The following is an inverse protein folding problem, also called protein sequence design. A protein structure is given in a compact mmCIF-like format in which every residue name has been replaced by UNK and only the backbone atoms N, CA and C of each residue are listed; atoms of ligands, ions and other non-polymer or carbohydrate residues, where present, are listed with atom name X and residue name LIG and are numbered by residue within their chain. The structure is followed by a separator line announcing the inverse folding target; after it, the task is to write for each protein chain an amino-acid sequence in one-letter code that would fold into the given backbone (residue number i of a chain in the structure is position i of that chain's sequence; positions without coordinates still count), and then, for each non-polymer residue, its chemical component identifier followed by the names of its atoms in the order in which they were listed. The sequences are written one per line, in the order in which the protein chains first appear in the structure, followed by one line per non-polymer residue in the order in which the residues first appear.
data_IF_061586077206
#
_entry.id   IF_061586077206
#
_cell.length_a   1.000
_cell.length_b   1.000
_cell.length_c   1.000
_cell.angle_alpha   90.00
_cell.angle_beta   90.00
_cell.angle_gamma   90.00
#
_symmetry.space_group_name_H-M   'P 1'
#
loop_
_entity.id
_entity.type
_entity.pdbx_description
1 polymer ?
#
# COMPACT_ATOMS: atom_id res chain seq x y z
N UNK A 1 36.42 1.35 5.75
CA UNK A 1 35.74 2.55 6.18
C UNK A 1 35.33 2.47 7.62
N UNK A 2 35.44 3.49 8.67
CA UNK A 2 34.64 3.65 9.52
C UNK A 2 33.46 3.45 9.88
N UNK A 3 33.21 2.50 10.68
CA UNK A 3 31.60 2.00 11.10
C UNK A 3 30.92 3.35 12.10
N UNK A 4 31.32 4.55 12.29
CA UNK A 4 30.38 5.86 12.48
C UNK A 4 30.13 6.48 11.55
N UNK A 5 30.29 6.27 9.91
CA UNK A 5 30.02 7.08 9.17
C UNK A 5 28.25 5.99 8.52
N UNK A 6 28.74 4.58 8.75
CA UNK A 6 27.17 3.89 8.31
C UNK A 6 25.99 4.39 9.39
N UNK A 7 26.39 4.35 10.70
CA UNK A 7 25.43 4.61 11.51
C UNK A 7 24.60 5.99 11.80
N UNK A 8 25.55 6.86 11.55
CA UNK A 8 25.11 8.33 11.17
C UNK A 8 23.86 8.17 9.87
N UNK A 9 24.21 7.35 8.95
CA UNK A 9 23.29 7.97 7.15
C UNK A 9 21.91 6.90 7.97
N UNK A 10 22.22 5.69 8.57
CA UNK A 10 20.88 5.45 9.32
C UNK A 10 20.22 5.98 10.00
N UNK A 11 20.79 6.87 10.72
CA UNK A 11 19.99 8.08 11.95
C UNK A 11 19.13 8.72 11.20
N UNK A 12 19.66 9.66 10.07
CA UNK A 12 19.30 10.63 8.78
C UNK A 12 18.28 10.21 8.08
N UNK A 13 18.24 8.45 7.75
CA UNK A 13 16.81 7.90 6.83
C UNK A 13 15.55 8.17 7.67
N UNK A 14 15.64 8.09 8.82
CA UNK A 14 14.12 7.70 9.94
C UNK A 14 13.49 9.18 9.53
N UNK A 15 14.27 10.32 9.94
CA UNK A 15 13.89 11.49 9.86
C UNK A 15 13.16 11.98 8.88
N UNK A 16 13.71 11.61 7.88
CA UNK A 16 13.30 12.21 6.35
C UNK A 16 12.87 10.89 5.86
N UNK A 17 12.41 10.41 5.95
CA UNK A 17 11.55 9.03 4.73
C UNK A 17 10.70 9.79 4.24
N UNK A 18 9.72 10.66 4.59
CA UNK A 18 8.73 11.22 3.15
C UNK A 18 9.68 11.72 2.17
N UNK A 19 10.50 12.45 2.15
CA UNK A 19 11.25 13.13 1.48
C UNK A 19 12.14 12.29 0.47
N UNK A 20 12.46 10.96 0.95
CA UNK A 20 13.05 10.01 0.37
C UNK A 20 11.60 8.95 -0.80
N UNK A 21 10.72 8.81 0.33
CA UNK A 21 9.59 8.35 -0.47
C UNK A 21 9.46 9.09 -1.89
N UNK A 22 9.02 10.60 -1.33
CA UNK A 22 8.90 11.49 -2.35
C UNK A 22 9.65 11.60 -3.99
N UNK A 23 11.08 10.76 -3.61
CA UNK A 23 11.93 11.13 -4.64
C UNK A 23 12.07 9.70 -5.32
N UNK A 24 11.50 8.54 -4.76
CA UNK A 24 11.83 7.33 -5.16
C UNK A 24 10.30 7.51 -5.85
N UNK A 25 9.35 7.86 -5.84
CA UNK A 25 8.05 8.15 -6.32
C UNK A 25 8.31 9.02 -7.55
N UNK A 26 9.08 10.36 -7.83
CA UNK A 26 9.45 11.12 -8.53
C UNK A 26 10.43 10.35 -9.37
N UNK A 27 11.26 9.53 -9.32
CA UNK A 27 12.27 8.88 -9.78
C UNK A 27 11.17 7.57 -10.43
N UNK A 28 10.60 6.79 -9.80
CA UNK A 28 9.65 5.60 -10.56
C UNK A 28 8.67 6.06 -11.83
N UNK A 29 8.05 7.43 -11.40
CA UNK A 29 7.25 7.85 -12.39
C UNK A 29 8.04 8.64 -13.66
N UNK A 30 9.12 9.00 -13.67
CA UNK A 30 9.99 9.30 -14.46
C UNK A 30 10.58 7.97 -15.50
N UNK A 31 11.03 7.11 -14.94
CA UNK A 31 11.39 5.64 -15.24
C UNK A 31 10.66 5.28 -15.94
N UNK A 32 9.02 5.32 -15.52
CA UNK A 32 8.30 4.57 -16.25
C UNK A 32 7.49 5.40 -17.40
N UNK A 33 7.64 6.78 -17.28
CA UNK A 33 7.30 7.65 -18.75
C UNK A 33 8.61 7.51 -19.54
N UNK A 34 9.60 7.16 -19.29
CA UNK A 34 10.93 6.99 -20.37
C UNK A 34 11.00 5.57 -20.65
N UNK A 35 10.32 4.56 -20.78
CA UNK A 35 9.54 3.17 -20.92
C UNK A 35 10.53 2.01 -20.15
N UNK A 36 10.82 2.19 -19.23
CA UNK A 36 10.86 1.20 -18.00
C UNK A 36 9.57 0.45 -17.27
N UNK A 37 8.95 -0.39 -18.52
CA UNK A 37 7.68 -1.18 -18.22
C UNK A 37 7.53 -2.22 -17.60
N UNK A 38 9.46 -2.74 -17.32
CA UNK A 38 8.61 -4.54 -16.42
C UNK A 38 9.38 -4.20 -15.11
N UNK A 39 8.62 -4.72 -14.55
CA UNK A 39 8.88 -4.67 -13.26
C UNK A 39 10.02 -5.46 -12.55
N UNK A 40 10.22 -6.89 -13.40
CA UNK A 40 11.29 -7.53 -12.64
C UNK A 40 13.32 -6.74 -13.04
N UNK A 41 13.15 -5.70 -14.47
CA UNK A 41 14.14 -5.03 -14.32
C UNK A 41 13.97 -3.42 -14.49
N UNK A 42 13.09 -3.06 -13.49
CA UNK A 42 12.89 -1.78 -12.77
C UNK A 42 14.04 -1.39 -12.14
N UNK A 43 14.43 -0.25 -12.37
CA UNK A 43 16.13 0.25 -12.45
C UNK A 43 16.40 1.00 -10.94
N UNK A 44 15.91 0.28 -10.01
CA UNK A 44 15.73 1.22 -8.38
C UNK A 44 16.28 0.36 -7.59
N UNK A 45 17.59 -0.16 -7.69
CA UNK A 45 18.32 -1.26 -6.95
C UNK A 45 19.00 -0.77 -5.69
N UNK A 46 19.35 0.84 -5.51
CA UNK A 46 19.58 1.51 -5.18
C UNK A 46 19.09 1.98 -3.83
N UNK A 47 18.02 1.77 -4.05
CA UNK A 47 16.91 2.41 -3.27
C UNK A 47 16.10 1.37 -2.84
N UNK A 48 16.46 -0.28 -2.59
CA UNK A 48 15.87 -1.37 -2.30
C UNK A 48 16.06 -1.31 -0.75
N UNK A 49 17.41 -0.98 -0.44
CA UNK A 49 17.46 -0.87 0.92
C UNK A 49 16.13 0.28 2.05
N UNK A 50 16.10 1.22 1.51
CA UNK A 50 15.53 1.98 2.11
C UNK A 50 13.94 1.53 1.77
N UNK A 51 13.33 1.28 1.09
CA UNK A 51 12.43 0.05 0.93
C UNK A 51 11.69 -0.22 1.58
N UNK A 52 13.24 -1.63 1.78
CA UNK A 52 13.01 -2.81 2.60
C UNK A 52 13.13 -2.39 4.39
N UNK A 53 13.41 -1.34 4.27
CA UNK A 53 13.76 -0.56 6.11
C UNK A 53 12.29 -0.11 6.34
N UNK A 54 11.49 0.32 5.23
CA UNK A 54 10.05 0.79 5.41
C UNK A 54 8.77 -0.09 5.64
N UNK A 55 9.70 -1.88 5.20
CA UNK A 55 8.80 -2.90 5.04
C UNK A 55 8.12 -3.08 3.46
N UNK A 56 8.23 -2.14 2.77
CA UNK A 56 8.04 -2.43 1.10
C UNK A 56 9.09 -2.97 0.62
N UNK A 57 8.50 -3.24 -0.94
CA UNK A 57 9.19 -3.81 -1.88
C UNK A 57 9.63 -2.89 -3.49
N UNK A 58 9.95 -3.58 -4.44
CA UNK A 58 9.86 -2.88 -5.47
C UNK A 58 8.49 -2.58 -6.65
N UNK A 59 7.86 -3.43 -6.09
CA UNK A 59 6.70 -3.48 -6.92
C UNK A 59 5.72 -2.15 -6.27
N UNK A 60 5.35 -1.86 -5.08
CA UNK A 60 4.89 -0.55 -3.92
C UNK A 60 5.64 0.42 -4.93
N UNK A 61 6.48 0.82 -5.58
CA UNK A 61 7.12 1.81 -6.20
C UNK A 61 6.71 1.80 -7.93
N UNK A 62 6.86 0.40 -8.20
CA UNK A 62 6.66 0.10 -9.87
C UNK A 62 4.72 0.79 -10.07
N UNK A 63 3.90 0.02 -9.44
CA UNK A 63 2.58 -0.01 -9.47
C UNK A 63 2.40 1.28 -9.08
N UNK A 64 2.59 1.81 -8.43
CA UNK A 64 1.87 3.68 -7.68
C UNK A 64 2.66 4.42 -9.09
N UNK A 65 3.85 3.91 -9.57
CA UNK A 65 4.47 4.84 -10.86
C UNK A 65 3.64 4.56 -12.03
N UNK A 66 3.01 3.29 -12.43
CA UNK A 66 2.36 2.86 -13.22
C UNK A 66 1.18 3.37 -13.30
N UNK A 67 0.39 3.07 -12.93
CA UNK A 67 -1.39 3.78 -12.34
C UNK A 67 -1.48 5.16 -12.35
N UNK A 68 -0.40 5.86 -11.62
CA UNK A 68 0.08 7.30 -11.67
C UNK A 68 0.03 7.54 -13.31
N UNK A 69 1.27 7.22 -14.20
CA UNK A 69 1.25 7.83 -15.17
C UNK A 69 0.17 7.27 -16.54
N UNK A 70 -0.45 5.77 -15.98
CA UNK A 70 -1.79 5.86 -17.25
C UNK A 70 -2.99 6.33 -16.77
N UNK A 71 -3.16 6.54 -15.39
CA UNK A 71 -4.73 6.81 -14.38
C UNK A 71 -4.92 8.04 -14.20
N UNK A 72 -3.71 8.62 -13.59
CA UNK A 72 -3.25 9.75 -12.79
C UNK A 72 -3.63 9.35 -11.00
N UNK A 73 -3.77 8.53 -10.79
CA UNK A 73 -4.24 8.01 -9.45
C UNK A 73 -3.19 6.65 -9.64
N UNK A 74 -3.13 6.14 -7.75
CA UNK A 74 -3.90 7.29 -6.72
C UNK A 74 -2.74 8.35 -6.82
N UNK A 75 -2.62 9.65 -6.65
CA UNK A 75 -1.35 10.45 -6.18
C UNK A 75 -0.71 10.41 -5.51
N UNK A 76 0.67 11.46 -5.45
CA UNK A 76 1.65 11.30 -4.20
C UNK A 76 1.40 11.20 -3.10
N UNK A 77 -0.22 12.17 -2.89
CA UNK A 77 -0.55 12.14 -1.17
C UNK A 77 -0.91 11.12 -0.58
N UNK A 78 -1.75 10.06 -1.75
CA UNK A 78 -2.06 9.00 -1.39
C UNK A 78 -0.91 7.76 -1.44
N UNK A 79 0.27 8.17 -2.16
CA UNK A 79 1.07 7.02 -2.19
C UNK A 79 1.99 7.04 -0.75
N UNK A 80 2.28 8.64 -0.58
CA UNK A 80 3.11 8.71 0.98
C UNK A 80 2.08 7.95 1.93
N UNK A 81 0.70 8.52 2.32
CA UNK A 81 -0.08 8.57 3.31
C UNK A 81 0.11 6.62 3.83
N UNK A 82 -0.60 5.95 2.12
CA UNK A 82 -0.42 4.47 2.56
C UNK A 82 0.82 3.93 2.90
N UNK A 83 1.96 4.05 2.27
CA UNK A 83 3.31 3.77 2.93
C UNK A 83 3.99 4.10 4.27
N UNK A 84 3.42 5.29 4.34
CA UNK A 84 3.40 5.58 5.96
C UNK A 84 2.40 4.58 7.20
N UNK A 85 1.13 3.79 6.33
CA UNK A 85 0.61 2.51 7.43
C UNK A 85 1.38 1.55 7.45
N UNK A 86 1.88 1.54 6.49
CA UNK A 86 2.64 0.33 5.85
C UNK A 86 4.46 0.10 6.96
N UNK A 87 4.90 1.15 6.58
CA UNK A 87 6.23 1.67 7.85
C UNK A 87 5.10 1.27 9.19
N UNK A 88 4.49 2.21 9.71
CA UNK A 88 3.71 1.81 10.97
C UNK A 88 3.99 0.82 11.49
N UNK A 89 2.98 -0.38 10.69
CA UNK A 89 2.69 -2.15 10.71
C UNK A 89 3.81 -2.38 10.80
N UNK A 90 5.01 -2.34 9.76
CA UNK A 90 6.10 -2.99 9.91
C UNK A 90 6.68 -2.91 11.16
N UNK A 91 6.85 -1.51 11.55
CA UNK A 91 7.92 -0.98 12.76
C UNK A 91 6.93 -1.75 14.15
N UNK A 92 5.91 -1.29 14.05
CA UNK A 92 5.16 -1.14 15.47
C UNK A 92 4.50 -2.79 15.94
N UNK A 93 3.99 -3.68 14.90
CA UNK A 93 3.25 -5.03 15.16
C UNK A 93 4.28 -5.70 14.07
N UNK A 94 5.40 -6.11 13.24
CA UNK A 94 6.35 -6.95 12.99
C UNK A 94 7.51 -6.62 13.53
N UNK A 95 7.75 -5.27 14.00
CA UNK A 95 8.76 -5.47 14.80
C UNK A 95 10.61 -5.49 13.51
N UNK A 96 9.93 -4.68 12.67
CA UNK A 96 10.69 -4.80 11.61
C UNK A 96 11.50 -5.76 10.78
N UNK A 97 10.66 -7.07 11.16
CA UNK A 97 10.94 -8.48 10.52
C UNK A 97 10.02 -8.97 9.59
N UNK A 98 10.36 -8.97 8.41
CA UNK A 98 9.18 -9.09 7.07
C UNK A 98 8.18 -10.56 7.47
N UNK A 99 7.08 -10.52 6.98
CA UNK A 99 6.43 -11.78 6.79
C UNK A 99 7.15 -12.78 5.60
N UNK A 100 7.27 -14.22 5.81
CA UNK A 100 7.64 -14.85 5.25
C UNK A 100 6.13 -15.70 4.33
N UNK A 101 4.96 -14.89 4.43
CA UNK A 101 3.86 -15.61 4.02
C UNK A 101 3.69 -14.59 2.66
N UNK A 102 2.47 -15.07 1.38
CA UNK A 102 2.36 -14.39 0.77
C UNK A 102 0.74 -14.93 0.13
N UNK A 103 0.09 -13.65 0.20
CA UNK A 103 -1.18 -13.87 0.27
C UNK A 103 -1.45 -14.81 -1.38
N UNK A 104 -2.18 -15.84 -1.57
CA UNK A 104 -2.76 -17.03 -2.56
C UNK A 104 -3.86 -16.13 -3.69
N UNK A 105 -3.61 -14.79 -4.56
CA UNK A 105 -4.46 -14.10 -5.00
C UNK A 105 -5.99 -15.21 -5.75
N UNK A 106 -5.68 -16.87 -5.83
CA UNK A 106 -6.86 -18.02 -6.23
C UNK A 106 -8.03 -17.53 -4.67
N UNK A 107 -7.51 -17.27 -3.95
CA UNK A 107 -7.92 -17.04 -2.72
C UNK A 107 -8.96 -16.27 -1.94
N UNK A 108 -8.86 -14.72 -2.83
CA UNK A 108 -9.56 -13.60 -2.97
C UNK A 108 -10.86 -13.65 -3.18
N UNK A 109 -12.23 -13.42 -2.71
CA UNK A 109 -13.30 -13.40 -3.43
C UNK A 109 -13.60 -12.83 -4.67
N UNK A 110 -14.48 -13.27 -5.24
CA UNK A 110 -14.79 -13.18 -6.25
C UNK A 110 -14.98 -11.54 -6.47
N UNK A 111 -14.81 -11.06 -7.49
CA UNK A 111 -15.22 -9.52 -7.72
C UNK A 111 -16.29 -8.58 -7.43
N UNK A 112 -17.56 -9.58 -7.78
CA UNK A 112 -18.72 -9.81 -7.71
C UNK A 112 -19.51 -10.22 -6.44
N UNK A 113 -17.98 -10.62 -5.44
CA UNK A 113 -18.90 -10.63 -4.22
C UNK A 113 -19.46 -9.64 -3.49
N UNK A 114 -20.31 -9.68 -2.83
CA UNK A 114 -20.91 -8.59 -1.56
C UNK A 114 -21.03 -9.01 -0.32
N UNK A 115 -20.66 -8.37 0.83
CA UNK A 115 -21.25 -8.64 2.02
C UNK A 115 -22.38 -7.36 2.44
N UNK A 116 -23.47 -7.70 2.98
CA UNK A 116 -24.31 -6.76 3.31
C UNK A 116 -24.91 -5.61 2.27
N UNK A 117 -24.85 -6.05 1.05
CA UNK A 117 -25.10 -5.11 -0.29
C UNK A 117 -23.94 -4.39 -0.62
N UNK A 118 -22.78 -4.46 -0.55
CA UNK A 118 -21.37 -3.85 -0.54
C UNK A 118 -20.62 -5.02 -1.53
N UNK A 119 -20.78 -4.78 -2.58
CA UNK A 119 -19.87 -5.42 -3.62
C UNK A 119 -18.00 -5.08 -3.44
N UNK A 120 -17.27 -5.70 -3.86
CA UNK A 120 -16.04 -5.73 -4.02
C UNK A 120 -15.40 -5.73 -1.81
N UNK A 121 -16.45 -5.20 -1.02
CA UNK A 121 -15.94 -5.34 0.28
C UNK A 121 -15.10 -6.64 0.93
N UNK A 122 -15.57 -8.25 0.54
CA UNK A 122 -15.43 -9.23 0.67
C UNK A 122 -13.68 -9.40 0.32
N UNK A 123 -13.71 -8.65 -0.80
CA UNK A 123 -12.14 -8.69 -1.67
C UNK A 123 -11.29 -8.03 -1.03
N UNK A 124 -11.63 -6.42 -0.44
CA UNK A 124 -10.64 -5.63 0.26
C UNK A 124 -9.90 -5.55 0.85
N UNK A 125 -10.64 -6.20 2.01
CA UNK A 125 -10.27 -6.72 3.76
C UNK A 125 -9.18 -7.44 3.62
N UNK A 126 -9.15 -9.18 2.88
CA UNK A 126 -7.97 -9.11 2.97
C UNK A 126 -6.65 -8.98 2.27
N UNK A 127 -7.11 -8.70 0.76
CA UNK A 127 -5.72 -7.62 0.56
C UNK A 127 -5.56 -6.28 1.68
N UNK A 128 -6.27 -5.33 1.75
CA UNK A 128 -5.74 -4.24 3.33
C UNK A 128 -4.41 -4.97 4.03
N UNK A 129 -5.36 -6.24 4.38
CA UNK A 129 -4.42 -7.07 5.26
C UNK A 129 -3.07 -7.37 4.62
N UNK A 130 -3.11 -7.78 3.69
CA UNK A 130 -1.94 -8.33 2.95
C UNK A 130 -1.02 -7.11 2.62
N UNK A 131 -1.53 -6.03 2.27
CA UNK A 131 -0.77 -4.55 2.26
C UNK A 131 -0.03 -4.26 3.47
N UNK A 132 -0.86 -3.99 4.94
CA UNK A 132 -0.37 -3.82 5.90
C UNK A 132 0.77 -4.92 6.33
N UNK A 133 0.91 -6.01 5.81
CA UNK A 133 1.69 -7.23 6.28
C UNK A 133 3.15 -7.47 5.54
N UNK A 134 3.16 -6.68 4.41
CA UNK A 134 3.50 -6.74 2.89
C UNK A 134 3.54 -8.24 2.56
N UNK A 135 2.80 -8.72 2.60
CA UNK A 135 1.79 -10.26 2.17
C UNK A 135 1.75 -10.46 0.40
N UNK A 136 1.65 -8.87 -0.20
CA UNK A 136 0.46 -9.13 -1.49
C UNK A 136 1.94 -9.33 -2.61
N UNK A 137 1.28 -10.19 -3.44
CA UNK A 137 1.93 -10.88 -4.54
C UNK A 137 2.32 -9.57 -5.68
N UNK A 138 2.95 -10.29 -6.54
CA UNK A 138 3.56 -9.18 -7.29
C UNK A 138 2.43 -8.73 -8.29
N UNK A 139 1.61 -9.37 -8.32
CA UNK A 139 0.21 -9.48 -9.18
C UNK A 139 -1.08 -8.59 -8.13
N UNK A 140 -0.72 -8.91 -7.76
CA UNK A 140 -2.08 -7.50 -6.91
C UNK A 140 -1.37 -6.68 -5.98
N UNK A 141 -2.11 -5.15 -6.50
CA UNK A 141 -1.65 -4.43 -5.96
C UNK A 141 -2.87 -3.74 -4.85
N UNK A 142 -2.56 -2.94 -4.16
CA UNK A 142 -3.46 -2.20 -2.88
C UNK A 142 -3.98 -0.85 -3.33
N UNK A 143 -5.29 -0.48 -3.76
CA UNK A 143 -5.15 0.71 -4.04
C UNK A 143 -5.63 0.59 -5.80
N UNK A 144 -5.17 -0.57 -6.35
CA UNK A 144 -5.34 -0.33 -8.29
C UNK A 144 -7.03 0.02 -8.58
N UNK A 145 -6.88 0.28 -9.58
CA UNK A 145 -8.48 0.53 -10.13
C UNK A 145 -9.41 0.19 -9.61
N UNK A 146 -9.65 -0.76 -9.28
CA UNK A 146 -10.76 -1.73 -9.27
C UNK A 146 -11.04 -1.33 -7.26
N UNK A 147 -9.74 -1.39 -6.37
CA UNK A 147 -10.36 -0.49 -5.63
C UNK A 147 -10.34 0.48 -5.27
N UNK A 148 -10.32 1.55 -6.21
CA UNK A 148 -10.30 2.95 -6.29
C UNK A 148 -11.61 3.47 -6.43
N UNK A 149 -12.36 2.35 -7.56
CA UNK A 149 -13.66 2.42 -7.52
C UNK A 149 -14.59 2.20 -6.51
N UNK A 150 -14.21 1.35 -5.84
CA UNK A 150 -15.00 0.71 -4.63
C UNK A 150 -14.86 2.13 -3.36
N UNK A 151 -13.56 2.82 -3.12
CA UNK A 151 -13.57 3.96 -2.35
C UNK A 151 -14.45 5.02 -2.89
N UNK A 152 -14.43 5.35 -4.02
CA UNK A 152 -14.88 6.49 -4.22
C UNK A 152 -16.41 6.25 -4.51
N UNK A 153 -17.08 5.02 -4.93
CA UNK A 153 -18.31 4.84 -4.71
C UNK A 153 -18.89 4.63 -3.16
N UNK A 154 -18.01 4.10 -2.21
CA UNK A 154 -18.57 4.14 -0.78
C UNK A 154 -17.82 5.62 0.02
N UNK A 155 -17.06 6.48 -0.53
CA UNK A 155 -17.29 8.04 -0.21
C UNK A 155 -15.57 7.47 1.16
N UNK A 156 -15.14 6.33 0.68
CA UNK A 156 -13.99 6.32 1.63
C UNK A 156 -12.30 6.58 1.06
N UNK A 157 -11.60 7.37 2.01
CA UNK A 157 -10.13 7.32 1.78
C UNK A 157 -9.32 5.95 2.06
N UNK A 158 -8.56 5.86 0.99
CA UNK A 158 -8.27 4.06 1.48
C UNK A 158 -6.81 4.02 2.37
N UNK A 159 -6.52 5.26 2.66
CA UNK A 159 -5.91 5.34 4.15
C UNK A 159 -6.49 5.22 5.41
N UNK A 160 -7.86 5.73 5.34
CA UNK A 160 -8.71 5.63 6.28
C UNK A 160 -8.91 4.15 6.52
N UNK A 161 -8.99 3.40 5.31
CA UNK A 161 -9.36 1.99 5.60
C UNK A 161 -8.67 1.17 6.13
N UNK A 162 -7.00 1.66 5.80
CA UNK A 162 -6.13 0.53 5.96
C UNK A 162 -5.87 0.82 7.41
N UNK A 163 -6.07 2.37 8.02
CA UNK A 163 -6.05 2.68 9.60
C UNK A 163 -7.38 1.59 10.51
N UNK A 164 -8.36 1.59 9.59
CA UNK A 164 -9.38 0.62 10.20
C UNK A 164 -9.31 -0.63 10.62
N UNK A 165 -8.94 -1.45 8.98
CA UNK A 165 -8.05 -2.76 9.16
C UNK A 165 -7.08 -2.70 10.04
N UNK A 166 -5.70 -2.31 10.58
CA UNK A 166 -5.33 -1.46 11.20
C UNK A 166 -5.77 -2.40 12.80
N UNK A 167 -6.59 -1.41 12.87
CA UNK A 167 -7.09 -1.25 14.44
C UNK A 167 -8.10 -3.04 14.53
N UNK A 168 -8.93 -3.37 13.59
CA UNK A 168 -10.33 -3.95 13.41
C UNK A 168 -9.34 -5.73 13.63
N UNK A 169 -7.93 -5.45 13.19
CA UNK A 169 -7.35 -6.68 13.32
C UNK A 169 -7.83 -7.90 12.58
N UNK A 170 -8.37 -9.40 12.82
CA UNK A 170 -8.88 -10.07 12.31
C UNK A 170 -10.63 -10.03 12.05
N UNK A 171 -11.21 -8.93 13.10
CA UNK A 171 -12.51 -8.42 13.35
C UNK A 171 -12.96 -7.78 12.19
N UNK A 172 -13.63 -8.82 10.75
CA UNK A 172 -14.38 -8.36 10.08
C UNK A 172 -15.37 -7.71 9.91
N UNK A 173 -16.77 -8.42 11.23
CA UNK A 173 -17.47 -7.35 11.19
C UNK A 173 -17.14 -5.88 11.98
N UNK A 174 -16.21 -5.32 12.68
CA UNK A 174 -16.06 -4.26 12.87
C UNK A 174 -16.02 -3.28 11.55
N UNK A 175 -15.33 -3.81 10.68
CA UNK A 175 -15.15 -3.14 9.44
C UNK A 175 -16.09 -2.85 8.18
N UNK A 176 -16.78 -4.10 8.65
CA UNK A 176 -18.27 -4.00 7.91
C UNK A 176 -19.23 -2.91 8.50
N UNK A 177 -19.12 -2.83 9.38
CA UNK A 177 -20.28 -1.83 10.39
C UNK A 177 -20.18 -0.23 10.14
N UNK A 178 -18.92 -0.29 10.31
CA UNK A 178 -17.87 0.90 9.93
C UNK A 178 -18.35 1.40 8.64
N UNK A 179 -18.22 0.42 7.40
CA UNK A 179 -18.47 0.79 5.68
C UNK A 179 -19.77 1.19 5.75
N UNK A 180 -20.75 0.22 6.45
CA UNK A 180 -22.27 0.47 6.43
C UNK A 180 -22.62 2.17 7.18
N UNK A 181 -22.12 2.21 7.81
CA UNK A 181 -22.35 3.48 8.73
C UNK A 181 -22.07 4.79 8.01
N UNK A 182 -21.02 4.62 7.08
CA UNK A 182 -20.33 5.83 6.35
C UNK A 182 -21.34 5.83 4.84
N UNK A 183 -22.05 4.55 4.38
CA UNK A 183 -23.02 4.86 3.27
C UNK A 183 -23.97 5.16 3.82
N UNK A 184 -24.52 5.22 5.08
CA UNK A 184 -25.64 5.77 6.29
C UNK A 184 -25.49 7.39 5.48
N UNK A 185 -24.96 7.48 6.07
CA UNK A 185 -24.27 9.25 6.45
C UNK A 185 -24.47 9.89 4.67
N UNK A 186 -24.36 9.46 3.97
CA UNK A 186 -23.80 10.09 2.60
C UNK A 186 -25.52 9.82 1.71
N UNK A 187 -26.51 9.38 2.28
CA UNK A 187 -27.70 9.56 1.80
C UNK A 187 -28.68 10.68 2.39
N UNK A 188 -28.32 11.02 3.55
CA UNK A 188 -29.08 12.56 4.24
C UNK A 188 -28.31 13.53 2.92
#
# INVERSE_FOLDING_TARGET
LPRAQRVSFFVKMNHNFQSNLVRIWEKSVSLYKSGNRNSESFPIEEDLPFLSSMGMNKMDAFDFAEDWVLEQEPDLATFLLIHEQRRDYFWEVQKKIPSTNQLDPSTLPAKSDSIKGITWLPRIIPKARAKLRGELPECSMFCCGGDRNFFKENDLHPVEFLRLVKRAKEDDQVIIDWVLSRKKENKL
#
